data_IF_867303530285
#
_entry.id   IF_867303530285
#
_cell.length_a   1.000
_cell.length_b   1.000
_cell.length_c   1.000
_cell.angle_alpha   90.00
_cell.angle_beta   90.00
_cell.angle_gamma   90.00
#
_symmetry.space_group_name_H-M   'P 1'
#
loop_
_entity.id
_entity.type
_entity.pdbx_description
1 polymer ?
#
# COMPACT_ATOMS: atom_id res chain seq x y z
N UNK A 1 9.53 14.52 -8.17
CA UNK A 1 9.43 13.83 -7.80
C UNK A 1 8.67 14.38 -6.55
N UNK A 2 8.07 14.08 -5.17
CA UNK A 2 7.76 14.68 -4.32
C UNK A 2 8.96 14.88 -3.32
N UNK A 3 9.30 15.67 -2.72
CA UNK A 3 10.28 16.43 -2.00
C UNK A 3 10.15 14.98 -0.42
N UNK A 4 11.14 14.77 -0.19
CA UNK A 4 11.55 13.99 1.42
C UNK A 4 11.28 12.71 1.41
N UNK A 5 10.92 12.10 0.18
CA UNK A 5 10.06 10.70 0.35
C UNK A 5 11.91 9.91 0.70
N UNK A 6 13.26 10.17 0.16
CA UNK A 6 13.96 9.66 0.60
C UNK A 6 14.39 9.85 2.10
N UNK A 7 14.27 11.03 2.85
CA UNK A 7 14.12 11.32 4.33
C UNK A 7 12.89 10.54 5.27
N UNK A 8 12.32 10.34 4.18
CA UNK A 8 10.49 9.57 5.16
C UNK A 8 11.42 8.13 5.37
N UNK A 9 12.10 7.04 4.45
CA UNK A 9 12.32 5.99 4.32
C UNK A 9 13.63 5.89 5.31
N UNK A 10 14.71 7.06 5.26
CA UNK A 10 16.28 7.37 6.02
C UNK A 10 15.36 7.04 7.61
N UNK A 11 14.36 8.05 7.85
CA UNK A 11 13.96 7.87 9.23
C UNK A 11 13.22 7.05 9.51
N UNK A 12 12.32 6.20 8.98
CA UNK A 12 11.95 4.88 8.85
C UNK A 12 12.32 3.78 9.27
N UNK A 13 13.39 3.47 8.59
CA UNK A 13 15.10 2.63 9.12
C UNK A 13 16.25 2.97 9.81
N UNK A 14 15.67 4.21 10.90
CA UNK A 14 16.60 4.14 12.15
C UNK A 14 16.41 3.12 13.49
N UNK A 15 15.02 2.64 13.06
CA UNK A 15 14.65 2.03 13.88
C UNK A 15 13.85 1.07 12.95
N UNK A 16 14.20 -0.69 13.40
CA UNK A 16 13.74 -2.11 13.28
C UNK A 16 12.61 -2.10 13.61
N UNK A 17 11.80 -2.46 12.72
CA UNK A 17 10.38 -3.17 13.56
C UNK A 17 10.61 -4.85 13.08
N UNK A 18 10.54 -5.64 14.35
CA UNK A 18 10.48 -7.16 14.49
C UNK A 18 8.60 -7.45 14.77
N UNK A 19 8.49 -8.30 13.63
CA UNK A 19 6.66 -8.78 13.50
C UNK A 19 6.76 -10.16 14.20
N UNK A 20 5.69 -10.16 14.73
CA UNK A 20 5.70 -11.64 15.33
C UNK A 20 5.15 -12.49 14.69
N UNK A 21 5.31 -12.57 13.16
CA UNK A 21 4.98 -13.23 11.75
C UNK A 21 6.15 -13.21 10.99
N UNK A 22 6.33 -14.38 10.02
CA UNK A 22 7.35 -14.79 9.08
C UNK A 22 6.67 -14.02 7.51
N UNK A 23 5.56 -14.08 7.39
CA UNK A 23 4.68 -13.92 6.36
C UNK A 23 3.80 -12.84 6.03
N UNK A 24 3.28 -11.69 5.25
CA UNK A 24 2.33 -11.05 4.81
C UNK A 24 2.44 -10.28 3.81
N UNK A 25 0.78 -10.37 3.19
CA UNK A 25 0.89 -9.41 2.16
C UNK A 25 0.64 -7.74 2.12
N UNK A 26 1.43 -7.24 1.41
CA UNK A 26 0.81 -5.70 0.90
C UNK A 26 0.41 -5.48 0.13
N UNK A 27 -0.62 -4.43 -0.09
CA UNK A 27 -1.85 -4.29 -1.43
C UNK A 27 -1.62 -2.51 -1.46
N UNK A 28 -1.29 -1.62 -2.22
CA UNK A 28 -1.70 -0.27 -2.12
C UNK A 28 -3.06 -0.80 -2.86
N UNK A 29 -4.04 0.40 -2.50
CA UNK A 29 -4.80 0.71 -2.93
C UNK A 29 -5.11 0.38 -4.75
N UNK A 30 -6.14 0.30 -5.35
CA UNK A 30 -6.26 0.43 -6.48
C UNK A 30 -6.73 2.13 -6.97
N UNK A 31 -6.36 2.38 -8.17
CA UNK A 31 -6.44 3.68 -8.85
C UNK A 31 -7.67 4.82 -8.47
N UNK A 32 -7.74 6.06 -8.16
CA UNK A 32 -8.65 7.02 -7.85
C UNK A 32 -8.54 8.28 -9.11
N UNK A 33 -9.57 8.53 -9.04
CA UNK A 33 -9.84 9.71 -10.34
C UNK A 33 -8.61 10.91 -9.50
N UNK A 34 -8.07 11.07 -8.36
CA UNK A 34 -7.01 11.37 -7.86
C UNK A 34 -5.33 11.16 -8.31
N UNK A 35 -5.48 10.00 -8.39
CA UNK A 35 -4.47 9.60 -8.68
C UNK A 35 -4.23 9.74 -10.28
N UNK A 36 -4.88 9.54 -11.01
CA UNK A 36 -4.74 10.04 -12.27
C UNK A 36 -4.65 11.80 -13.00
N UNK A 37 -4.96 12.45 -11.96
CA UNK A 37 -5.28 13.84 -11.79
C UNK A 37 -4.19 14.33 -11.24
N UNK A 38 -2.50 13.78 -10.34
CA UNK A 38 -2.08 14.18 -9.88
C UNK A 38 -2.77 14.96 -8.72
N UNK A 39 -3.96 14.49 -7.73
CA UNK A 39 -3.96 15.57 -6.88
C UNK A 39 -4.13 14.96 -5.51
N UNK A 40 -3.62 15.47 -4.50
CA UNK A 40 -3.62 14.95 -2.85
C UNK A 40 -5.10 15.00 -2.40
N UNK A 41 -5.58 13.12 -2.11
CA UNK A 41 -6.63 12.89 -2.44
C UNK A 41 -7.35 12.93 -0.76
N UNK A 42 -8.62 13.23 -0.98
CA UNK A 42 -9.53 12.99 0.47
C UNK A 42 -9.64 11.58 0.87
N UNK A 43 -9.59 11.23 2.25
CA UNK A 43 -10.07 10.19 2.49
C UNK A 43 -11.62 9.67 1.90
N UNK A 44 -12.30 9.97 1.62
CA UNK A 44 -13.82 9.89 1.12
C UNK A 44 -13.27 9.40 -0.15
N UNK A 45 -11.94 9.57 -1.33
CA UNK A 45 -12.15 9.25 -2.42
C UNK A 45 -12.26 7.91 -2.91
N UNK A 46 -12.98 7.40 -3.70
CA UNK A 46 -13.42 6.29 -4.42
C UNK A 46 -12.28 5.82 -5.19
N UNK A 47 -12.49 4.01 -5.21
CA UNK A 47 -11.41 3.68 -6.72
C UNK A 47 -12.63 4.66 -8.05
N UNK A 48 -11.46 4.34 -8.95
CA UNK A 48 -12.28 4.88 -10.21
C UNK A 48 -12.29 3.69 -11.03
N UNK A 49 -13.22 3.08 -11.99
CA UNK A 49 -13.01 2.14 -13.14
C UNK A 49 -11.75 1.20 -12.98
N UNK A 50 -10.99 1.93 -13.46
CA UNK A 50 -9.53 1.37 -13.41
C UNK A 50 -9.14 0.70 -12.31
N UNK A 51 -9.45 1.34 -11.45
CA UNK A 51 -8.80 0.90 -9.52
C UNK A 51 -9.77 -0.01 -9.37
N UNK A 52 -10.98 -0.22 -9.55
CA UNK A 52 -12.16 -1.05 -9.47
C UNK A 52 -11.29 -2.65 -9.96
N UNK A 53 -10.78 -2.63 -11.07
CA UNK A 53 -10.57 -3.65 -12.28
C UNK A 53 -9.00 -3.86 -11.21
N UNK A 54 -8.28 -3.00 -10.74
CA UNK A 54 -7.16 -3.75 -10.64
C UNK A 54 -7.68 -4.31 -9.40
N UNK A 55 -8.43 -3.48 -8.12
CA UNK A 55 -8.62 -4.58 -7.05
C UNK A 55 -8.93 -5.83 -7.57
N UNK A 56 -9.90 -6.15 -7.95
CA UNK A 56 -10.37 -7.58 -8.56
C UNK A 56 -9.12 -8.21 -9.09
N UNK A 57 -8.20 -7.90 -9.73
CA UNK A 57 -7.08 -8.58 -10.14
C UNK A 57 -6.09 -9.08 -9.07
N UNK A 58 -6.32 -7.80 -8.51
CA UNK A 58 -5.63 -8.10 -7.22
C UNK A 58 -5.58 -9.23 -6.75
N UNK A 59 -7.23 -9.28 -5.70
CA UNK A 59 -7.61 -10.58 -5.02
C UNK A 59 -7.42 -11.60 -5.56
N UNK A 60 -7.97 -11.71 -7.12
CA UNK A 60 -7.46 -13.13 -7.65
C UNK A 60 -6.11 -13.43 -7.61
N UNK A 61 -4.81 -12.67 -7.62
CA UNK A 61 -3.74 -12.89 -7.34
C UNK A 61 -3.53 -13.57 -6.29
N UNK A 62 -4.38 -12.84 -4.91
CA UNK A 62 -4.15 -13.80 -3.71
C UNK A 62 -4.96 -14.50 -3.41
N UNK A 63 -5.64 -15.19 -4.45
CA UNK A 63 -6.41 -16.42 -3.95
C UNK A 63 -5.56 -17.45 -3.46
N UNK A 64 -4.98 -17.92 -4.61
CA UNK A 64 -4.13 -19.27 -4.20
C UNK A 64 -2.82 -18.94 -2.87
N UNK A 65 -2.81 -17.70 -2.43
CA UNK A 65 -1.75 -17.50 -1.28
C UNK A 65 -2.51 -18.04 0.29
N UNK A 66 -1.75 -18.05 1.02
CA UNK A 66 -2.20 -18.55 2.24
C UNK A 66 -3.08 -17.42 3.07
N UNK A 67 -3.32 -16.26 2.83
CA UNK A 67 -4.32 -15.40 3.23
C UNK A 67 -5.10 -15.87 4.16
N UNK A 68 -4.91 -15.74 5.22
CA UNK A 68 -5.97 -15.63 6.27
C UNK A 68 -7.02 -14.68 7.00
N UNK A 69 -7.06 -13.57 6.81
CA UNK A 69 -7.74 -12.49 7.42
C UNK A 69 -7.08 -11.33 6.00
N UNK A 70 -8.07 -10.20 5.78
CA UNK A 70 -7.72 -9.30 5.37
C UNK A 70 -8.16 -7.80 5.99
N UNK A 71 -6.58 -6.95 6.38
CA UNK A 71 -6.80 -5.55 6.93
C UNK A 71 -6.71 -4.44 6.21
N UNK A 72 -7.60 -3.39 6.17
CA UNK A 72 -7.47 -2.52 5.21
C UNK A 72 -7.44 -0.91 6.08
N UNK A 73 -7.16 -0.43 5.49
CA UNK A 73 -7.39 1.31 5.55
C UNK A 73 -8.85 1.99 5.82
N UNK A 74 -9.31 3.04 6.84
CA UNK A 74 -10.13 2.92 7.03
C UNK A 74 -10.71 4.13 5.50
N UNK A 75 -9.86 4.52 4.75
CA UNK A 75 -10.11 5.43 3.54
C UNK A 75 -10.42 4.76 2.43
N UNK A 76 -12.01 5.38 1.48
CA UNK A 76 -12.18 4.95 0.90
C UNK A 76 -11.94 3.53 -0.21
N UNK A 77 -11.18 4.61 -0.55
CA UNK A 77 -10.16 3.51 -1.82
C UNK A 77 -9.51 2.59 -1.52
N UNK A 78 -8.87 2.52 -0.08
CA UNK A 78 -8.24 1.38 0.43
C UNK A 78 -9.45 0.40 1.21
N UNK A 79 -10.08 0.93 1.96
CA UNK A 79 -11.49 0.09 2.33
C UNK A 79 -11.84 -0.88 0.80
N UNK A 80 -12.56 -0.33 -0.14
CA UNK A 80 -12.73 -0.30 -1.24
C UNK A 80 -12.42 -2.48 -2.18
N UNK A 81 -10.66 -1.67 -2.15
CA UNK A 81 -9.80 -2.51 -2.49
C UNK A 81 -9.37 -3.68 -1.56
N UNK A 82 -9.86 -3.62 -0.47
CA UNK A 82 -9.94 -4.52 1.01
C UNK A 82 -10.98 -5.82 0.61
N UNK A 83 -12.04 -5.10 0.57
CA UNK A 83 -13.13 -5.57 0.18
C UNK A 83 -13.13 -6.68 -1.59
N UNK A 84 -12.61 -6.59 -2.22
CA UNK A 84 -12.24 -7.02 -3.60
C UNK A 84 -11.21 -8.09 -2.96
N UNK A 85 -10.28 -7.60 -2.42
CA UNK A 85 -9.34 -8.86 -1.67
C UNK A 85 -9.62 -10.10 -0.80
N UNK A 86 -10.52 -9.46 0.07
CA UNK A 86 -11.19 -10.52 1.05
C UNK A 86 -12.44 -11.15 0.54
N UNK A 87 -13.22 -10.52 -0.82
CA UNK A 87 -14.19 -11.65 -1.22
C UNK A 87 -13.33 -12.74 -1.80
N UNK A 88 -12.48 -12.59 -2.59
CA UNK A 88 -11.54 -13.12 -3.50
C UNK A 88 -10.64 -14.30 -2.66
N UNK A 89 -9.80 -13.70 -1.48
CA UNK A 89 -9.49 -14.97 -0.13
C UNK A 89 -10.42 -15.91 0.51
N UNK A 90 -11.67 -15.54 0.07
CA UNK A 90 -12.47 -15.58 1.36
C UNK A 90 -12.40 -15.45 2.51
N UNK A 91 -11.79 -14.44 2.85
CA UNK A 91 -11.05 -14.22 4.34
C UNK A 91 -11.90 -12.49 4.91
N UNK A 92 -12.11 -12.55 6.04
CA UNK A 92 -12.39 -11.50 7.03
C UNK A 92 -11.87 -10.21 6.97
N UNK A 93 -12.76 -9.47 6.91
CA UNK A 93 -12.48 -7.77 6.13
C UNK A 93 -12.43 -6.97 7.29
N UNK A 94 -11.10 -6.95 7.80
CA UNK A 94 -11.08 -5.40 9.31
C UNK A 94 -10.52 -4.37 8.86
N UNK A 95 -10.93 -2.94 9.52
CA UNK A 95 -10.40 -2.00 8.75
C UNK A 95 -9.42 -1.71 10.24
N UNK A 96 -8.44 -0.28 9.97
CA UNK A 96 -7.44 -0.12 11.04
C UNK A 96 -6.60 1.54 10.24
N UNK A 97 -7.51 2.30 11.54
CA UNK A 97 -7.37 3.72 11.49
C UNK A 97 -5.66 4.10 11.23
N UNK A 98 -4.58 3.13 12.07
CA UNK A 98 -3.18 3.98 12.01
C UNK A 98 -2.15 2.99 10.60
N UNK A 99 -3.12 3.02 9.58
CA UNK A 99 -2.91 2.13 8.21
C UNK A 99 -3.30 3.37 7.16
N UNK A 100 -4.05 4.24 7.19
CA UNK A 100 -4.28 5.33 6.98
C UNK A 100 -3.21 6.26 5.53
N UNK A 101 -3.58 6.92 4.90
CA UNK A 101 -2.47 7.79 3.85
C UNK A 101 -1.89 8.96 5.24
N UNK A 102 -0.84 9.36 4.45
CA UNK A 102 -0.34 10.48 5.46
C UNK A 102 -1.56 11.68 5.37
N UNK A 103 -1.96 12.26 6.75
CA UNK A 103 -2.68 13.75 6.23
C UNK A 103 -2.03 14.75 5.81
N UNK A 104 -2.37 15.14 5.00
CA UNK A 104 -1.56 16.63 4.27
C UNK A 104 -2.95 17.89 4.63
N UNK A 105 -3.54 17.62 5.95
CA UNK A 105 -4.10 18.74 6.08
C UNK A 105 -4.87 19.78 4.92
N UNK A 106 -4.22 21.29 4.91
CA UNK A 106 -5.26 22.10 3.80
C UNK A 106 -4.34 21.58 2.30
N UNK A 107 -3.56 20.78 1.64
CA UNK A 107 -3.14 20.28 0.60
C UNK A 107 -3.96 19.29 0.36
N UNK A 108 -5.09 19.09 0.56
CA UNK A 108 -6.10 17.80 0.15
C UNK A 108 -6.87 18.66 -1.00
N UNK A 109 -6.97 18.14 -1.87
CA UNK A 109 -7.40 18.51 -3.12
C UNK A 109 -6.77 19.45 -4.20
N UNK A 110 -5.28 19.70 -3.82
CA UNK A 110 -4.50 20.00 -4.54
C UNK A 110 -3.82 19.64 -5.49
N UNK A 111 -2.74 20.22 -6.23
CA UNK A 111 -1.73 19.33 -6.86
C UNK A 111 -0.64 18.76 -6.05
N UNK A 112 -0.21 17.48 -6.36
CA UNK A 112 0.55 17.01 -5.47
C UNK A 112 2.38 16.56 -5.88
N UNK A 113 2.55 17.24 -6.89
CA UNK A 113 3.48 17.60 -8.01
C UNK A 113 4.85 18.36 -6.88
N UNK A 114 4.22 19.39 -6.32
CA UNK A 114 5.14 19.96 -5.10
C UNK A 114 4.77 19.69 -3.91
N UNK A 115 4.58 18.20 -3.69
CA UNK A 115 4.16 17.89 -2.04
C UNK A 115 5.37 17.18 -1.12
N UNK A 116 5.53 18.25 -0.61
CA UNK A 116 6.65 17.94 0.62
C UNK A 116 6.50 17.27 1.76
N UNK A 117 6.74 15.93 1.43
CA UNK A 117 7.16 14.84 2.89
C UNK A 117 7.40 15.08 3.97
N UNK A 118 8.13 16.40 3.61
CA UNK A 118 9.15 16.65 5.01
C UNK A 118 8.07 18.49 5.99
N UNK A 119 7.05 18.74 5.08
CA UNK A 119 6.58 19.54 5.49
C UNK A 119 5.51 18.79 7.02
N UNK A 120 4.92 19.82 7.73
CA UNK A 120 3.78 19.57 8.46
C UNK A 120 2.60 20.38 8.21
N UNK A 121 1.68 20.45 7.31
CA UNK A 121 0.98 20.95 7.18
C UNK A 121 -0.36 21.13 7.98
N UNK A 122 -1.00 22.85 7.99
CA UNK A 122 -1.97 22.63 9.03
C UNK A 122 -2.92 21.83 8.79
N UNK A 123 -3.25 21.67 10.28
CA UNK A 123 -4.28 20.27 9.87
C UNK A 123 -3.84 18.93 9.46
N UNK A 124 -2.81 18.57 8.89
CA UNK A 124 -2.10 17.59 8.81
C UNK A 124 -1.16 16.92 9.73
N UNK A 125 -0.65 16.10 9.39
CA UNK A 125 0.61 15.42 10.58
C UNK A 125 1.80 15.73 10.04
N UNK A 126 2.56 15.61 11.31
CA UNK A 126 3.88 15.09 10.90
C UNK A 126 4.60 13.66 10.30
N UNK A 127 5.53 14.31 10.07
CA UNK A 127 5.98 13.28 9.34
C UNK A 127 7.02 11.47 10.18
N UNK A 128 7.04 11.82 11.26
CA UNK A 128 7.37 11.23 12.56
C UNK A 128 5.55 10.39 12.73
N UNK A 129 4.83 11.28 13.21
CA UNK A 129 3.77 10.22 13.51
C UNK A 129 3.23 9.70 12.70
N UNK A 130 3.33 10.00 11.62
CA UNK A 130 2.85 9.50 10.57
C UNK A 130 3.88 7.92 10.37
N UNK A 131 4.77 8.22 10.51
CA UNK A 131 5.97 6.83 10.73
C UNK A 131 5.35 6.03 11.96
N UNK A 132 5.36 6.71 12.93
CA UNK A 132 5.02 5.79 14.14
C UNK A 132 3.72 5.03 14.07
N UNK A 133 2.64 5.62 13.58
CA UNK A 133 1.02 4.77 13.56
C UNK A 133 0.97 4.03 12.73
N UNK A 134 1.86 4.58 11.49
CA UNK A 134 2.04 3.41 10.10
C UNK A 134 2.34 1.85 11.14
N UNK A 135 3.65 2.25 11.65
CA UNK A 135 4.19 1.15 12.32
C UNK A 135 3.37 0.56 13.67
N UNK A 136 2.87 1.15 14.32
CA UNK A 136 1.85 0.52 15.30
C UNK A 136 0.46 -0.08 14.51
N UNK A 137 -0.20 0.33 13.42
CA UNK A 137 -0.98 -0.25 12.43
C UNK A 137 -0.59 -1.47 11.89
N UNK A 138 0.57 -1.91 11.38
CA UNK A 138 1.02 -3.21 10.65
C UNK A 138 0.87 -4.17 11.93
N UNK A 139 1.62 -3.61 13.22
CA UNK A 139 1.65 -4.58 14.31
C UNK A 139 0.24 -5.03 14.85
N UNK A 140 -0.63 -4.12 15.09
CA UNK A 140 -1.97 -4.59 15.06
C UNK A 140 -2.58 -5.61 13.83
N UNK A 141 -2.39 -5.17 12.91
CA UNK A 141 -2.79 -6.25 11.69
C UNK A 141 -2.28 -7.09 12.19
N UNK A 142 -0.94 -7.27 12.15
CA UNK A 142 -0.37 -8.75 12.41
C UNK A 142 -0.54 -9.78 13.36
N UNK A 143 -1.56 -9.13 14.43
CA UNK A 143 -1.92 -9.47 15.54
C UNK A 143 -3.21 -10.01 15.58
N UNK A 144 -3.97 -9.73 14.22
CA UNK A 144 -5.28 -10.36 14.09
C UNK A 144 -5.24 -11.69 13.24
N UNK A 145 -4.17 -12.22 13.16
CA UNK A 145 -4.00 -13.70 12.70
C UNK A 145 -2.56 -13.86 12.23
N UNK A 146 -1.74 -15.43 11.43
CA UNK A 146 -1.30 -15.70 11.03
C UNK A 146 -0.79 -15.03 9.59
N UNK A 147 -1.56 -14.94 8.48
CA UNK A 147 -0.88 -14.29 7.67
C UNK A 147 -1.86 -13.61 7.06
N UNK A 148 -1.53 -11.65 7.25
CA UNK A 148 -2.51 -11.24 6.47
C UNK A 148 -2.34 -10.29 5.20
N UNK A 149 -3.29 -10.17 4.68
CA UNK A 149 -3.46 -8.87 3.53
C UNK A 149 -3.69 -7.98 4.09
N UNK A 150 -2.75 -6.84 4.35
CA UNK A 150 -2.50 -5.39 4.52
C UNK A 150 -2.82 -4.46 3.80
N UNK A 151 -3.96 -3.65 3.26
CA UNK A 151 -4.03 -3.21 2.19
C UNK A 151 -4.85 -1.59 2.95
N UNK A 152 -3.28 -1.08 2.02
CA UNK A 152 -3.08 0.43 2.10
C UNK A 152 -2.47 1.72 1.27
N UNK A 153 -1.51 2.18 1.71
CA UNK A 153 -1.30 3.17 0.62
C UNK A 153 0.23 3.63 0.46
N UNK A 154 0.53 4.27 -0.61
CA UNK A 154 1.87 4.06 -1.24
C UNK A 154 2.70 4.60 0.25
N UNK A 155 2.19 5.95 1.04
CA UNK A 155 3.66 6.45 2.18
C UNK A 155 3.87 5.19 3.16
N UNK A 156 2.57 4.75 3.08
CA UNK A 156 2.62 3.18 4.56
C UNK A 156 3.58 1.85 3.90
N UNK A 157 3.42 1.47 2.45
CA UNK A 157 4.86 0.73 2.28
C UNK A 157 6.07 0.99 2.33
N UNK A 158 6.17 2.86 2.18
CA UNK A 158 7.29 3.21 2.00
C UNK A 158 8.03 2.94 3.35
N UNK A 159 7.15 3.19 4.42
CA UNK A 159 7.24 3.26 6.15
C UNK A 159 7.38 1.71 6.29
N UNK A 160 6.99 1.08 6.14
CA UNK A 160 6.68 -0.54 6.27
C UNK A 160 7.95 -1.30 6.02
N UNK A 161 8.17 -0.98 4.39
CA UNK A 161 9.62 -1.55 4.12
C UNK A 161 11.03 -0.75 4.44
N UNK A 162 11.15 0.18 4.63
CA UNK A 162 12.13 0.64 4.64
C UNK A 162 12.25 0.41 7.09
N UNK A 163 11.57 0.36 7.21
CA UNK A 163 11.28 -0.13 8.88
C UNK A 163 11.83 -1.73 8.94
N UNK A 164 11.41 -2.50 7.91
CA UNK A 164 11.92 -3.91 8.07
C UNK A 164 13.05 -4.33 7.11
N UNK A 165 13.71 -2.83 6.53
CA UNK A 165 14.86 -3.13 6.33
C UNK A 165 15.18 -3.15 4.50
N UNK A 166 13.70 -3.19 3.81
CA UNK A 166 13.63 -3.93 2.64
C UNK A 166 14.12 -2.72 2.07
N UNK A 167 14.32 -2.96 0.10
CA UNK A 167 14.31 -2.21 -0.97
C UNK A 167 13.17 -2.16 -1.17
N UNK A 168 12.45 -1.47 -1.87
CA UNK A 168 11.26 -1.17 -2.79
C UNK A 168 11.87 -2.01 -4.07
N UNK A 169 11.44 -2.45 -4.93
CA UNK A 169 12.04 -2.36 -6.59
C UNK A 169 11.07 -1.44 -7.61
N UNK A 170 11.35 -1.06 -8.23
CA UNK A 170 10.59 -0.75 -9.41
C UNK A 170 8.92 -1.28 -9.62
N UNK A 171 8.00 -0.01 -9.39
CA UNK A 171 6.65 -0.89 -9.75
C UNK A 171 6.10 -1.40 -8.26
N UNK A 172 6.72 -1.38 -7.54
CA UNK A 172 6.66 -1.72 -6.10
C UNK A 172 4.78 -1.22 -5.83
N UNK A 173 5.18 0.29 -5.90
CA UNK A 173 3.92 1.49 -5.49
C UNK A 173 3.00 1.63 -6.54
N UNK A 174 3.02 0.21 -7.44
CA UNK A 174 2.05 0.32 -8.17
C UNK A 174 0.55 -0.04 -7.51
N UNK A 175 -0.62 0.93 -8.44
CA UNK A 175 -1.89 0.82 -7.39
C UNK A 175 -2.33 -1.08 -8.18
N UNK A 176 -3.22 -1.72 -6.85
CA UNK A 176 -3.26 -2.73 -6.04
C UNK A 176 -2.46 -4.08 -7.19
N UNK A 177 -0.99 -3.49 -6.58
CA UNK A 177 0.16 -4.35 -6.89
C UNK A 177 -0.46 -5.14 -5.50
N UNK A 178 0.01 -6.41 -5.50
CA UNK A 178 0.22 -7.16 -4.50
C UNK A 178 1.40 -7.81 -4.06
N UNK A 179 2.27 -7.46 -2.93
CA UNK A 179 3.65 -7.93 -2.36
C UNK A 179 3.46 -8.86 -1.77
N UNK A 180 4.06 -9.59 -1.54
CA UNK A 180 4.77 -10.67 -0.89
C UNK A 180 6.07 -10.04 0.43
N UNK A 181 6.04 -10.01 1.27
CA UNK A 181 6.89 -9.91 2.89
C UNK A 181 7.07 -10.96 3.42
N UNK A 182 7.81 -11.99 3.47
CA UNK A 182 9.31 -13.12 3.89
C UNK A 182 9.94 -13.04 4.34
N UNK A 183 10.13 -13.70 5.82
CA UNK A 183 11.41 -13.47 6.60
C UNK A 183 12.23 -14.69 6.12
N UNK A 184 13.60 -14.16 5.78
CA UNK A 184 14.40 -15.30 5.38
C UNK A 184 15.97 -14.82 5.58
N UNK A 185 16.56 -15.91 5.84
CA UNK A 185 17.84 -15.93 6.17
C UNK A 185 18.58 -14.26 7.52
N UNK A 186 17.22 -14.18 8.24
CA UNK A 186 17.29 -13.08 9.35
C UNK A 186 17.16 -11.91 8.86
N UNK A 187 16.33 -12.02 7.58
CA UNK A 187 15.83 -10.77 7.38
C UNK A 187 14.45 -10.82 6.76
N UNK A 188 14.05 -9.56 5.76
CA UNK A 188 12.61 -9.54 5.41
C UNK A 188 13.23 -9.37 3.91
N UNK A 189 12.29 -9.96 3.01
CA UNK A 189 12.23 -10.00 1.13
C UNK A 189 10.99 -9.71 1.09
N UNK A 190 10.93 -8.88 -0.24
CA UNK A 190 10.01 -8.33 -0.82
C UNK A 190 9.85 -9.00 -2.24
N UNK A 191 8.49 -9.76 -2.92
CA UNK A 191 8.59 -10.18 -4.06
C UNK A 191 7.04 -9.92 -4.52
N UNK A 192 7.24 -9.98 -5.59
CA UNK A 192 5.69 -9.78 -6.19
C UNK A 192 4.62 -10.83 -6.45
N UNK A 193 3.27 -10.90 -6.07
CA UNK A 193 2.96 -12.08 -5.95
C UNK A 193 2.14 -12.47 -7.43
N UNK A 194 2.62 -13.84 -8.13
CA UNK A 194 2.48 -14.16 -9.52
C UNK A 194 3.44 -14.07 -10.31
N UNK A 195 4.57 -13.61 -9.52
CA UNK A 195 5.75 -13.61 -10.11
C UNK A 195 5.89 -12.30 -11.70
N UNK A 196 5.05 -11.19 -11.05
CA UNK A 196 5.17 -10.27 -12.05
C UNK A 196 6.31 -9.10 -11.68
N UNK A 197 7.32 -8.82 -12.36
CA UNK A 197 8.47 -8.04 -11.77
C UNK A 197 7.94 -6.79 -12.47
N UNK A 198 7.28 -6.27 -12.82
CA UNK A 198 6.62 -4.56 -13.13
C UNK A 198 5.24 -4.20 -13.93
N UNK A 199 4.39 -3.79 -14.01
CA UNK A 199 3.46 -3.30 -14.26
C UNK A 199 3.54 -2.56 -15.80
N UNK A 200 5.09 -2.30 -16.21
CA UNK A 200 5.65 -1.77 -17.89
C UNK A 200 5.42 -2.90 -18.43
N UNK A 201 5.28 -4.38 -18.36
CA UNK A 201 5.20 -5.28 -19.25
C UNK A 201 3.51 -5.26 -19.80
N UNK A 202 2.64 -4.63 -19.42
CA UNK A 202 1.24 -5.58 -19.55
C UNK A 202 0.38 -4.39 -20.78
N UNK A 203 1.07 -2.90 -21.55
CA UNK A 203 0.77 -2.42 -22.16
C UNK A 203 0.82 -2.88 -23.62
N UNK A 204 1.71 -4.12 -23.74
CA UNK A 204 2.11 -3.76 -25.31
C UNK A 204 1.35 -5.41 -25.84
N UNK A 205 0.67 -6.31 -24.80
CA UNK A 205 -0.39 -6.85 -25.11
C UNK A 205 -1.30 -7.27 -25.69
N UNK A 206 -2.38 -5.64 -26.18
CA UNK A 206 -3.42 -5.30 -27.32
C UNK A 206 -3.27 -4.52 -28.21
N UNK A 207 -2.26 -5.26 -28.99
CA UNK A 207 -2.67 -4.97 -30.54
C UNK A 207 -2.46 -6.31 -31.28
N UNK A 208 -3.57 -6.96 -31.57
CA UNK A 208 -3.56 -8.29 -32.51
C UNK A 208 -3.95 -7.58 -33.63
N UNK A 209 -3.58 -7.22 -34.78
CA UNK A 209 -3.74 -6.85 -36.44
C UNK A 209 -5.14 -7.64 -37.11
N UNK A 210 -6.32 -6.80 -36.79
CA UNK A 210 -7.34 -7.17 -37.65
C UNK A 210 -6.69 -7.17 -39.12
N UNK A 211 -6.95 -8.77 -39.62
CA UNK A 211 -6.89 -9.07 -41.01
C UNK A 211 -8.35 -9.16 -41.37
#
# INVERSE_FOLDING_TARGET
MSIGLDLLMETARRERLDLPLDLFYFVRHGETAGNAGGIVQFPTAPLNTAGMAQAWRAGKLLRDEPVTHTVASTFQRAYMTGQAVARATHTHLSVNQNIVERRFGYRQGMPNHDLDWTDHPAGGESMQHFIDRTRLGLLEACAVGPVPAVVAHGGNLRVIAASLGVDLPDGSVGNATPLRFERSGGGWTLSFVGGIESATSMASATQAPVS
#
